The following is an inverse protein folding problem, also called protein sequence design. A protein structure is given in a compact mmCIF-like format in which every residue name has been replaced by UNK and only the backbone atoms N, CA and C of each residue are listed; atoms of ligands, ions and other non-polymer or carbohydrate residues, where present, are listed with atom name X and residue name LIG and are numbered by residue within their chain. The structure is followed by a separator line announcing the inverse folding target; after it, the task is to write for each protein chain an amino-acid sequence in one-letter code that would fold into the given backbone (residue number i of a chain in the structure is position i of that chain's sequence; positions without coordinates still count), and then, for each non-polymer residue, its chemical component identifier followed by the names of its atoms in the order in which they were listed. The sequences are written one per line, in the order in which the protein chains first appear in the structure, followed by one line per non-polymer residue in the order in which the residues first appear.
data_IF_280607830764
#
_entry.id   IF_280607830764
#
_cell.length_a   1.000
_cell.length_b   1.000
_cell.length_c   1.000
_cell.angle_alpha   90.00
_cell.angle_beta   90.00
_cell.angle_gamma   90.00
#
_symmetry.space_group_name_H-M   'P 1'
#
loop_
_entity.id
_entity.type
_entity.pdbx_description
1 polymer ?
#
# COMPACT_ATOMS: atom_id res chain seq x y z
N UNK A 1 -8.61 -22.56 -23.20
CA UNK A 1 -8.03 -21.68 -23.13
C UNK A 1 -6.73 -21.15 -24.11
N UNK A 2 -5.75 -21.81 -24.59
CA UNK A 2 -4.73 -22.04 -25.11
C UNK A 2 -5.34 -21.69 -26.92
N UNK A 3 -6.45 -22.59 -27.24
CA UNK A 3 -6.48 -22.88 -28.18
C UNK A 3 -8.20 -21.34 -29.02
N UNK A 4 -8.66 -20.82 -27.67
CA UNK A 4 -9.19 -19.58 -28.00
C UNK A 4 -8.14 -18.42 -28.96
N UNK A 5 -6.78 -18.64 -28.07
CA UNK A 5 -5.63 -16.89 -28.56
C UNK A 5 -5.12 -17.98 -29.70
N UNK A 6 -5.04 -19.27 -30.55
CA UNK A 6 -4.32 -19.41 -31.19
C UNK A 6 -5.78 -19.11 -32.99
N UNK A 7 -6.87 -19.11 -32.98
CA UNK A 7 -7.71 -19.28 -33.25
C UNK A 7 -7.95 -18.10 -34.44
N UNK A 8 -7.91 -18.21 -35.92
CA UNK A 8 -7.51 -17.08 -36.86
C UNK A 8 -8.06 -16.40 -37.57
N UNK A 9 -9.79 -17.20 -37.20
CA UNK A 9 -11.12 -16.44 -37.61
C UNK A 9 -11.86 -17.03 -36.66
N UNK A 10 -13.11 -15.78 -36.77
CA UNK A 10 -14.66 -16.21 -35.61
C UNK A 10 -14.81 -17.24 -35.77
N UNK A 11 -15.29 -17.64 -36.90
CA UNK A 11 -15.81 -19.16 -37.00
C UNK A 11 -14.90 -20.15 -36.12
N UNK A 12 -13.88 -20.16 -36.26
CA UNK A 12 -13.00 -21.21 -35.23
C UNK A 12 -13.15 -20.97 -33.69
N UNK A 13 -13.04 -19.65 -33.69
CA UNK A 13 -13.72 -19.18 -32.12
C UNK A 13 -15.04 -19.58 -31.80
N UNK A 14 -16.04 -19.54 -32.66
CA UNK A 14 -17.48 -20.26 -32.11
C UNK A 14 -17.17 -21.94 -32.62
N UNK A 15 -16.60 -22.37 -32.80
CA UNK A 15 -16.25 -24.03 -32.69
C UNK A 15 -15.79 -24.33 -32.03
N UNK A 16 -14.77 -23.65 -31.25
CA UNK A 16 -14.35 -24.12 -29.98
C UNK A 16 -15.13 -23.69 -29.11
N UNK A 17 -16.11 -22.56 -28.78
CA UNK A 17 -17.36 -22.58 -27.72
C UNK A 17 -17.74 -23.43 -27.49
N UNK A 18 -18.62 -23.75 -29.24
CA UNK A 18 -19.12 -25.12 -29.23
C UNK A 18 -19.03 -26.25 -28.90
N UNK A 19 -17.73 -26.49 -28.96
CA UNK A 19 -16.57 -27.84 -28.13
C UNK A 19 -16.74 -28.21 -26.75
N UNK A 20 -16.19 -26.60 -26.27
CA UNK A 20 -16.30 -26.62 -24.49
C UNK A 20 -17.61 -26.85 -24.10
N UNK A 21 -18.74 -26.65 -24.82
CA UNK A 21 -20.37 -25.90 -24.61
C UNK A 21 -20.27 -27.64 -23.96
N UNK A 22 -19.93 -28.74 -25.38
CA UNK A 22 -20.10 -29.91 -25.00
C UNK A 22 -19.76 -31.12 -23.83
N UNK A 23 -18.56 -30.40 -22.84
CA UNK A 23 -18.03 -30.98 -22.25
C UNK A 23 -19.02 -31.15 -20.85
N UNK A 24 -19.64 -30.43 -20.78
CA UNK A 24 -20.74 -30.39 -19.54
C UNK A 24 -20.36 -30.72 -18.29
N UNK A 25 -19.44 -30.09 -18.07
CA UNK A 25 -18.48 -29.84 -16.61
C UNK A 25 -19.17 -28.88 -15.58
N UNK A 26 -19.44 -28.41 -14.29
CA UNK A 26 -20.08 -27.45 -14.06
C UNK A 26 -19.11 -26.12 -14.39
N UNK A 27 -19.88 -24.98 -13.99
CA UNK A 27 -19.54 -24.15 -14.43
C UNK A 27 -18.77 -23.16 -15.71
N UNK A 28 -19.44 -24.60 -16.94
CA UNK A 28 -18.17 -24.02 -18.34
C UNK A 28 -19.21 -23.33 -18.74
N UNK A 29 -20.87 -23.30 -18.44
CA UNK A 29 -21.71 -22.21 -18.80
C UNK A 29 -21.52 -20.76 -18.30
N UNK A 30 -21.09 -20.83 -17.34
CA UNK A 30 -21.01 -19.19 -16.05
C UNK A 30 -19.53 -18.33 -17.26
N UNK A 31 -18.66 -19.77 -17.32
CA UNK A 31 -17.31 -19.30 -18.14
C UNK A 31 -17.42 -18.81 -19.82
N UNK A 32 -17.84 -19.43 -20.23
CA UNK A 32 -18.63 -19.09 -21.78
C UNK A 32 -19.48 -18.08 -21.80
N UNK A 33 -20.36 -17.99 -21.09
CA UNK A 33 -20.64 -16.44 -20.80
C UNK A 33 -20.37 -15.26 -20.44
N UNK A 34 -19.47 -15.53 -19.81
CA UNK A 34 -18.01 -14.77 -19.54
C UNK A 34 -17.10 -14.22 -20.81
N UNK A 35 -16.30 -15.29 -21.37
CA UNK A 35 -15.48 -15.08 -22.15
C UNK A 35 -16.09 -14.69 -23.67
N UNK A 36 -17.62 -14.97 -24.16
CA UNK A 36 -17.93 -14.60 -24.99
C UNK A 36 -18.28 -13.60 -25.47
N UNK A 37 -18.36 -12.44 -24.47
CA UNK A 37 -18.76 -11.18 -24.55
C UNK A 37 -17.70 -10.04 -25.31
N UNK A 38 -17.93 -10.17 -26.53
CA UNK A 38 -17.68 -9.44 -27.16
C UNK A 38 -16.47 -7.99 -26.90
N UNK A 39 -16.41 -7.73 -25.55
CA UNK A 39 -15.14 -7.03 -25.45
C UNK A 39 -14.07 -7.05 -24.81
N UNK A 40 -14.43 -8.27 -24.07
CA UNK A 40 -13.68 -9.93 -23.53
C UNK A 40 -13.01 -10.60 -24.31
N UNK A 41 -13.74 -10.82 -24.99
CA UNK A 41 -13.20 -11.85 -26.61
C UNK A 41 -12.54 -11.30 -27.59
N UNK A 42 -12.81 -9.80 -27.40
CA UNK A 42 -11.37 -9.14 -28.31
C UNK A 42 -10.18 -8.42 -27.42
N UNK A 43 -10.32 -8.62 -26.25
CA UNK A 43 -8.88 -8.50 -25.57
C UNK A 43 -7.69 -9.92 -25.72
N UNK A 44 -8.65 -11.04 -26.00
CA UNK A 44 -8.17 -12.35 -26.22
C UNK A 44 -7.59 -12.38 -27.17
N UNK A 45 -8.10 -12.40 -28.62
CA UNK A 45 -7.76 -12.87 -29.84
C UNK A 45 -8.35 -11.77 -31.14
N UNK A 46 -7.29 -11.17 -31.80
CA UNK A 46 -7.58 -10.33 -32.94
C UNK A 46 -8.17 -10.07 -33.56
N UNK A 47 -8.43 -11.73 -34.08
CA UNK A 47 -9.89 -12.02 -34.88
C UNK A 47 -11.38 -11.75 -34.15
N UNK A 48 -11.48 -11.37 -33.20
CA UNK A 48 -12.71 -10.78 -32.41
C UNK A 48 -12.58 -9.71 -32.17
N UNK A 49 -11.27 -8.98 -32.12
CA UNK A 49 -11.04 -7.66 -31.66
C UNK A 49 -11.60 -6.75 -33.40
N UNK A 50 -11.50 -5.23 -33.76
CA UNK A 50 -11.83 -4.24 -34.63
C UNK A 50 -10.31 -3.69 -34.83
N UNK A 51 -9.66 -4.26 -34.21
CA UNK A 51 -8.03 -3.52 -34.10
C UNK A 51 -7.33 -4.14 -35.28
N UNK A 52 -6.59 -3.39 -36.13
CA UNK A 52 -5.71 -3.99 -36.65
C UNK A 52 -4.51 -4.76 -36.36
N UNK A 53 -4.36 -6.25 -37.32
CA UNK A 53 -3.66 -7.18 -36.99
C UNK A 53 -2.00 -6.61 -36.35
N UNK A 54 -1.81 -5.82 -37.08
CA UNK A 54 -0.30 -5.04 -37.03
C UNK A 54 -0.65 -4.39 -35.38
N UNK A 55 -1.43 -3.77 -35.20
CA UNK A 55 -1.50 -3.04 -34.06
C UNK A 55 -1.57 -3.65 -32.86
N UNK A 56 -2.31 -4.72 -33.33
CA UNK A 56 -2.78 -6.20 -32.24
C UNK A 56 -1.37 -6.71 -31.79
N UNK A 57 -0.57 -7.15 -32.79
CA UNK A 57 0.60 -7.87 -32.29
C UNK A 57 2.07 -6.74 -31.82
N UNK A 58 1.95 -5.50 -32.10
CA UNK A 58 2.21 -4.54 -31.73
C UNK A 58 2.56 -4.26 -30.00
N UNK A 59 1.27 -4.81 -29.46
CA UNK A 59 0.85 -4.70 -28.32
C UNK A 59 0.81 -6.20 -27.72
N UNK A 60 2.48 -6.22 -27.09
CA UNK A 60 2.46 -7.31 -26.39
C UNK A 60 1.84 -7.73 -25.13
N UNK A 61 1.29 -8.77 -24.92
CA UNK A 61 0.62 -9.40 -23.41
C UNK A 61 1.30 -8.79 -22.45
N UNK A 62 1.51 -7.93 -22.10
CA UNK A 62 2.20 -7.08 -20.67
C UNK A 62 1.08 -7.28 -19.30
N UNK A 63 0.64 -8.30 -18.91
CA UNK A 63 -0.11 -7.80 -17.04
C UNK A 63 0.05 -6.71 -16.66
N UNK A 64 1.47 -6.58 -16.53
CA UNK A 64 2.08 -5.02 -15.89
C UNK A 64 1.91 -4.05 -16.63
N UNK A 65 1.37 -3.77 -18.00
CA UNK A 65 0.57 -2.43 -18.05
C UNK A 65 -0.44 -2.29 -18.35
N UNK A 66 -1.27 -3.35 -17.95
CA UNK A 66 -2.73 -3.18 -17.77
C UNK A 66 -2.96 -3.03 -16.34
N UNK A 67 -1.85 -3.82 -15.99
CA UNK A 67 -2.02 -3.33 -13.95
C UNK A 67 -1.55 -2.35 -13.80
N UNK A 68 -0.81 -1.49 -14.39
CA UNK A 68 -0.22 -0.62 -14.39
C UNK A 68 -1.39 0.85 -14.88
N UNK A 69 -1.64 0.57 -15.70
CA UNK A 69 -3.08 1.40 -16.10
C UNK A 69 -4.46 1.42 -15.27
N UNK A 70 -4.82 0.36 -14.91
CA UNK A 70 -6.06 0.54 -13.82
C UNK A 70 -4.92 0.70 -12.53
N UNK A 71 -3.93 0.84 -12.13
CA UNK A 71 -3.19 1.49 -11.18
C UNK A 71 -3.16 3.44 -10.73
N UNK A 72 -2.79 3.67 -12.71
CA UNK A 72 -2.94 4.92 -12.76
C UNK A 72 -4.09 5.51 -12.80
N UNK A 73 -5.10 5.13 -13.45
CA UNK A 73 -6.66 5.60 -12.85
C UNK A 73 -6.97 5.67 -11.71
N UNK A 74 -6.95 4.53 -11.17
CA UNK A 74 -7.37 4.56 -9.29
C UNK A 74 -6.78 5.68 -8.67
N UNK A 75 -5.07 5.68 -8.82
CA UNK A 75 -4.66 7.12 -8.20
C UNK A 75 -5.69 8.37 -8.24
N UNK A 76 -5.76 8.58 -9.17
CA UNK A 76 -6.57 9.62 -9.47
C UNK A 76 -7.67 10.03 -9.39
N UNK A 77 -8.29 8.56 -8.24
CA UNK A 77 -9.71 8.91 -7.36
C UNK A 77 -10.17 7.88 -8.01
N UNK A 78 -11.44 7.34 -6.85
CA UNK A 78 -11.96 6.08 -6.98
C UNK A 78 -13.67 7.06 -6.75
N UNK A 79 -14.56 6.16 -7.49
CA UNK A 79 -16.14 6.67 -7.61
C UNK A 79 -16.58 8.16 -8.20
N UNK A 80 -15.84 8.53 -9.30
CA UNK A 80 -15.78 9.94 -9.70
C UNK A 80 -17.50 9.70 -10.47
N UNK A 81 -17.87 11.06 -10.54
CA UNK A 81 -18.84 11.43 -11.64
C UNK A 81 -18.85 10.86 -13.33
N UNK A 82 -19.81 10.51 -14.04
CA UNK A 82 -19.26 9.96 -15.09
C UNK A 82 -17.87 10.57 -15.83
N UNK A 83 -18.83 12.37 -16.07
CA UNK A 83 -18.26 13.34 -16.68
C UNK A 83 -17.38 13.75 -16.57
N UNK A 84 -16.23 13.30 -14.72
CA UNK A 84 -15.28 13.85 -14.05
C UNK A 84 -14.27 12.40 -14.61
N UNK A 85 -15.01 11.44 -14.63
CA UNK A 85 -13.77 10.24 -15.46
C UNK A 85 -13.43 10.61 -16.61
N UNK A 86 -14.45 10.96 -17.31
CA UNK A 86 -13.99 11.02 -18.98
C UNK A 86 -13.08 12.34 -18.85
N UNK A 87 -13.10 13.41 -18.83
CA UNK A 87 -12.23 14.74 -19.00
C UNK A 87 -11.18 14.60 -18.32
N UNK A 88 -11.03 13.23 -17.16
CA UNK A 88 -9.91 12.70 -16.84
C UNK A 88 -8.75 12.07 -16.88
N UNK A 89 -9.61 10.99 -17.94
CA UNK A 89 -9.16 10.11 -18.63
C UNK A 89 -8.29 10.66 -19.97
N UNK A 90 -9.28 11.89 -20.07
CA UNK A 90 -8.43 12.59 -21.34
C UNK A 90 -7.21 13.62 -21.29
N UNK A 91 -7.34 14.17 -20.12
CA UNK A 91 -6.24 14.48 -19.60
C UNK A 91 -5.09 13.63 -19.35
N UNK A 92 -5.21 12.14 -19.32
CA UNK A 92 -4.16 11.29 -18.60
C UNK A 92 -3.72 10.94 -20.21
N UNK A 93 -4.34 10.71 -21.18
CA UNK A 93 -4.51 10.45 -22.25
C UNK A 93 -3.38 11.49 -23.07
N UNK A 94 -4.36 13.04 -23.06
CA UNK A 94 -2.85 13.87 -23.81
C UNK A 94 -1.97 13.94 -22.81
N UNK A 95 -1.56 13.90 -21.88
CA UNK A 95 0.07 13.73 -21.42
C UNK A 95 0.56 12.26 -22.01
N UNK A 96 -0.21 11.48 -21.87
CA UNK A 96 0.59 10.15 -22.46
C UNK A 96 1.13 9.84 -24.33
N UNK A 97 0.64 11.29 -24.74
CA UNK A 97 0.73 11.36 -26.46
C UNK A 97 1.84 12.55 -26.42
N UNK A 98 1.81 13.31 -25.28
CA UNK A 98 3.10 14.60 -25.61
C UNK A 98 4.56 13.80 -25.08
N UNK A 99 4.19 12.43 -24.01
CA UNK A 99 5.42 11.77 -23.89
C UNK A 99 5.81 10.99 -25.17
N UNK A 100 4.73 10.55 -25.52
CA UNK A 100 5.15 9.93 -26.93
C UNK A 100 5.77 10.83 -28.02
N UNK A 101 5.31 11.43 -28.29
CA UNK A 101 6.01 12.79 -29.08
C UNK A 101 6.95 13.05 -28.90
N UNK A 102 7.81 13.40 -27.51
CA UNK A 102 8.94 14.24 -27.36
C UNK A 102 10.03 12.79 -27.62
N UNK A 103 9.45 11.29 -26.67
CA UNK A 103 10.49 10.53 -27.21
C UNK A 103 10.14 10.00 -27.76
N UNK A 104 9.87 9.70 -29.47
CA UNK A 104 9.96 10.06 -30.75
C UNK A 104 10.81 10.75 -31.05
N UNK A 105 10.65 12.24 -30.81
CA UNK A 105 11.28 13.59 -31.69
C UNK A 105 12.80 13.19 -30.95
N UNK A 106 13.21 12.83 -29.46
CA UNK A 106 14.44 12.94 -29.05
C UNK A 106 15.02 11.73 -29.16
N UNK A 107 14.92 10.53 -29.00
CA UNK A 107 14.80 9.03 -29.43
C UNK A 107 15.00 8.70 -27.64
N UNK A 108 15.26 9.83 -26.66
CA UNK A 108 15.27 9.63 -25.21
C UNK A 108 14.05 8.80 -24.12
N UNK A 109 13.83 7.91 -23.75
CA UNK A 109 13.01 7.36 -23.09
C UNK A 109 12.81 8.16 -22.34
N UNK A 110 11.29 8.40 -22.14
CA UNK A 110 10.59 9.35 -20.68
C UNK A 110 10.79 8.53 -19.50
N UNK A 111 11.20 9.16 -18.63
CA UNK A 111 11.22 8.90 -17.20
C UNK A 111 10.50 9.46 -15.97
N UNK A 112 9.54 8.83 -15.58
CA UNK A 112 7.89 9.23 -14.92
C UNK A 112 9.08 10.11 -13.68
N UNK A 113 10.54 9.31 -13.43
CA UNK A 113 11.34 9.70 -11.91
C UNK A 113 12.31 10.32 -12.40
N UNK A 114 12.24 11.75 -12.08
CA UNK A 114 13.45 12.52 -11.81
C UNK A 114 14.81 12.08 -11.06
N UNK A 115 15.79 11.38 -11.93
CA UNK A 115 17.27 11.03 -11.58
C UNK A 115 18.39 11.67 -11.82
N UNK A 116 18.08 12.55 -12.03
CA UNK A 116 18.84 13.74 -11.89
C UNK A 116 19.81 13.96 -10.57
N UNK A 117 21.03 14.11 -11.14
CA UNK A 117 21.93 13.84 -9.46
C UNK A 117 21.38 15.32 -8.39
N UNK A 118 20.70 16.61 -8.53
CA UNK A 118 20.21 17.60 -7.51
C UNK A 118 18.73 16.45 -7.24
N UNK A 119 17.95 16.07 -8.19
CA UNK A 119 16.41 15.87 -7.59
C UNK A 119 17.40 14.06 -6.46
N UNK A 120 17.84 13.50 -6.65
CA UNK A 120 18.55 12.70 -5.75
C UNK A 120 19.10 13.16 -4.84
N UNK A 121 20.05 13.86 -4.59
CA UNK A 121 20.61 14.42 -3.25
C UNK A 121 19.47 15.43 -2.31
N UNK A 122 18.36 15.97 -3.47
CA UNK A 122 17.44 16.78 -2.35
C UNK A 122 16.66 15.57 -1.30
N UNK A 123 16.43 14.60 -2.45
CA UNK A 123 15.76 13.09 -1.63
C UNK A 123 16.49 13.07 -0.66
N UNK A 124 17.71 12.60 -0.67
CA UNK A 124 18.56 12.23 0.37
C UNK A 124 18.69 13.16 1.67
N UNK A 125 18.79 14.71 1.49
CA UNK A 125 18.54 15.67 2.18
C UNK A 125 17.47 15.45 3.06
N UNK A 126 15.85 15.55 2.27
CA UNK A 126 15.01 15.43 3.20
C UNK A 126 14.80 13.81 3.98
N UNK A 127 15.45 12.85 3.23
CA UNK A 127 15.12 11.59 3.87
C UNK A 127 16.29 11.55 5.64
N UNK A 128 17.48 12.36 5.16
CA UNK A 128 18.43 13.18 6.84
C UNK A 128 17.28 13.78 7.60
N UNK A 129 16.99 14.76 7.18
CA UNK A 129 16.00 15.91 8.25
C UNK A 129 14.83 15.11 8.86
N UNK A 130 14.04 13.77 7.97
CA UNK A 130 13.30 13.40 8.45
C UNK A 130 13.76 12.32 10.03
N UNK A 131 15.02 11.69 9.53
CA UNK A 131 15.32 11.02 10.71
C UNK A 131 15.77 11.79 12.07
N UNK A 132 16.17 12.77 11.62
CA UNK A 132 16.47 14.18 12.70
C UNK A 132 15.47 14.00 13.32
N UNK A 133 14.03 14.70 13.01
CA UNK A 133 13.15 15.04 13.83
C UNK A 133 12.97 13.26 14.76
N UNK A 134 12.54 12.47 14.05
CA UNK A 134 11.93 11.63 14.80
C UNK A 134 13.12 10.43 16.10
N UNK A 135 14.68 11.15 15.63
CA UNK A 135 15.59 11.23 16.83
C UNK A 135 15.17 12.28 18.38
N UNK A 136 15.17 13.33 17.66
CA UNK A 136 14.52 14.53 18.43
C UNK A 136 13.87 13.88 19.56
N UNK A 137 12.34 13.66 18.25
CA UNK A 137 10.88 12.85 19.55
C UNK A 137 11.36 11.74 20.19
N UNK A 138 12.49 10.47 19.85
CA UNK A 138 12.66 9.84 20.71
C UNK A 138 13.67 10.39 21.94
N UNK A 139 14.38 11.15 21.78
CA UNK A 139 14.97 11.67 23.00
C UNK A 139 14.02 12.10 23.91
N UNK A 140 12.94 12.92 23.41
CA UNK A 140 12.02 13.99 23.92
C UNK A 140 11.34 13.06 25.24
N UNK A 141 10.64 12.39 24.39
CA UNK A 141 9.96 11.00 25.45
C UNK A 141 10.73 10.22 26.27
N UNK A 142 12.12 9.61 25.70
CA UNK A 142 12.93 9.46 26.62
C UNK A 142 13.42 10.36 28.07
N UNK A 143 13.73 11.35 27.63
CA UNK A 143 13.50 12.30 28.70
C UNK A 143 12.80 12.46 29.99
N UNK A 144 11.32 12.18 29.18
CA UNK A 144 10.05 12.54 30.43
C UNK A 144 10.32 10.98 30.80
N UNK A 145 10.37 9.95 30.46
CA UNK A 145 10.18 8.59 31.43
C UNK A 145 11.27 8.61 32.39
N UNK A 146 12.41 8.76 31.94
CA UNK A 146 13.65 9.50 33.02
C UNK A 146 12.92 9.76 34.32
N UNK A 147 12.56 11.35 33.72
CA UNK A 147 12.02 12.15 34.95
C UNK A 147 10.68 11.46 35.65
N UNK A 148 9.81 10.97 34.96
CA UNK A 148 8.98 10.20 35.59
C UNK A 148 9.37 9.65 36.69
N UNK A 149 10.07 8.23 36.41
CA UNK A 149 10.57 7.19 37.46
C UNK A 149 11.47 7.78 38.61
N UNK A 150 12.35 9.11 38.05
CA UNK A 150 13.07 9.56 39.88
C UNK A 150 11.68 10.31 40.18
N UNK A 151 10.79 10.80 40.17
CA UNK A 151 9.35 10.97 40.88
C UNK A 151 8.93 9.89 41.56
N UNK A 152 8.97 8.81 40.68
CA UNK A 152 8.00 7.80 42.04
C UNK A 152 9.03 7.32 42.56
N UNK A 153 10.74 6.95 42.18
CA UNK A 153 11.47 6.88 43.29
C UNK A 153 11.29 7.27 44.29
N UNK A 154 11.63 8.85 44.49
CA UNK A 154 11.53 9.85 45.22
C UNK A 154 10.42 9.41 46.03
N UNK A 155 9.03 9.40 45.34
CA UNK A 155 7.56 8.94 46.53
C UNK A 155 7.69 7.59 46.99
N UNK A 156 8.27 6.72 46.70
CA UNK A 156 8.72 5.46 47.67
C UNK A 156 9.77 5.86 48.56
N UNK A 157 10.55 6.50 47.91
CA UNK A 157 11.57 6.56 49.34
C UNK A 157 11.09 7.59 50.80
N UNK A 158 9.89 8.53 50.40
CA UNK A 158 9.69 9.22 51.37
C UNK A 158 8.53 8.37 52.00
N UNK A 159 7.87 7.37 50.93
CA UNK A 159 6.55 6.38 51.96
C UNK A 159 7.72 5.56 52.91
N UNK A 160 8.44 5.02 52.03
CA UNK A 160 9.72 3.85 53.32
C UNK A 160 9.77 4.76 53.94
N UNK A 161 10.62 5.75 54.36
CA UNK A 161 10.87 6.95 55.68
C UNK A 161 9.83 7.22 56.44
N UNK A 162 8.87 7.19 55.85
CA UNK A 162 7.45 7.27 56.58
C UNK A 162 7.31 6.28 57.54
N UNK A 163 6.83 4.70 56.82
CA UNK A 163 6.84 3.27 57.28
C UNK A 163 7.76 3.12 58.57
N UNK A 164 9.54 3.66 58.03
CA UNK A 164 10.02 3.58 59.87
C UNK A 164 9.85 4.57 60.71
N UNK A 165 9.55 5.62 60.50
CA UNK A 165 9.33 6.28 61.54
C UNK A 165 8.12 5.70 62.45
N UNK A 166 7.11 5.19 61.69
CA UNK A 166 6.12 4.75 62.47
C UNK A 166 6.13 3.12 62.54
N UNK A 167 6.87 2.52 62.84
CA UNK A 167 7.67 1.02 62.94
C UNK A 167 8.38 1.63 64.37
N UNK A 168 9.27 2.82 64.23
CA UNK A 168 10.15 3.19 65.49
C UNK A 168 9.35 3.73 66.90
N UNK A 169 8.39 4.34 66.15
CA UNK A 169 7.44 5.13 67.18
C UNK A 169 6.69 3.63 68.33
N UNK A 170 6.36 2.98 67.39
CA UNK A 170 5.73 1.45 68.04
C UNK A 170 6.25 0.10 68.69
N UNK A 171 8.27 0.61 68.13
CA UNK A 171 8.62 0.04 69.40
C UNK A 171 8.96 0.41 70.57
N UNK A 172 9.06 2.39 70.51
CA UNK A 172 9.10 2.55 71.36
C UNK A 172 7.90 2.77 72.58
N UNK A 173 6.74 2.59 72.02
CA UNK A 173 5.55 2.03 72.55
C UNK A 173 5.77 0.95 73.50
N UNK A 174 5.88 -0.12 72.53
CA UNK A 174 6.08 -1.04 73.14
C UNK A 174 6.94 -0.85 74.34
N UNK A 175 8.16 -0.82 74.21
CA UNK A 175 9.30 -0.88 75.63
C UNK A 175 8.65 0.06 76.36
N UNK A 176 8.19 1.10 76.30
CA UNK A 176 6.93 1.82 78.25
C UNK A 176 6.56 1.15 78.53
N UNK A 177 5.51 0.40 77.46
CA UNK A 177 4.64 -0.31 77.75
C UNK A 177 4.87 -2.10 78.71
N UNK A 178 6.33 -2.47 78.29
CA UNK A 178 6.88 -3.10 79.45
C UNK A 178 7.61 -2.76 80.59
N UNK A 179 8.04 -1.64 80.28
CA UNK A 179 8.73 -1.29 81.96
C UNK A 179 7.41 -0.67 82.66
N UNK A 180 6.29 -0.49 82.34
CA UNK A 180 5.20 0.08 82.62
C UNK A 180 4.50 -1.29 84.04
N UNK A 181 4.43 -2.54 83.28
CA UNK A 181 4.22 -3.59 83.41
C UNK A 181 5.05 -4.64 84.60
N UNK A 182 6.63 -3.79 84.63
CA UNK A 182 7.25 -4.27 85.80
C UNK A 182 7.77 -4.12 87.09
N UNK A 183 7.01 -2.81 86.81
CA UNK A 183 6.99 -1.87 88.09
C UNK A 183 5.49 -2.02 88.81
N UNK A 184 4.78 -2.76 88.71
CA UNK A 184 3.29 -3.05 89.22
C UNK A 184 3.52 -4.80 89.95
#
# INVERSE_FOLDING_TARGET
MISLLKAESKVELNQIFSDIEKSDEDGVKDWIDYYQRPHILATINSSASLMDVEIWNRYGNNTNTAEAAHSLVNRTGKQLKLLSAILRGQKLDERHLKIIEIQDFSAVPYTKQDKSQVKRQLLAINRKGKLLVDIEERRLRLELEIEERKMSLKERDIALQKSVAEVETIEIANEKAKLALKNN
#
